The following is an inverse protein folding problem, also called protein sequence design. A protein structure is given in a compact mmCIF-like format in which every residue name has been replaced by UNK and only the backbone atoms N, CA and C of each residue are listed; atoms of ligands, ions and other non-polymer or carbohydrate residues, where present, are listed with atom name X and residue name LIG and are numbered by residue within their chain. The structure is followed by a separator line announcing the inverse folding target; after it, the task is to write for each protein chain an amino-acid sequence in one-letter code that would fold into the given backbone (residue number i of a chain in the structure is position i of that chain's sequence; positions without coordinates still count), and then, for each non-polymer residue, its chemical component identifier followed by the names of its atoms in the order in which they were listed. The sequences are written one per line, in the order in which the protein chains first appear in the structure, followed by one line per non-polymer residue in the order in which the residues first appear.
data_IF_474914741760
#
_entry.id   IF_474914741760
#
_cell.length_a   1.000
_cell.length_b   1.000
_cell.length_c   1.000
_cell.angle_alpha   90.00
_cell.angle_beta   90.00
_cell.angle_gamma   90.00
#
_symmetry.space_group_name_H-M   'P 1'
#
loop_
_entity.id
_entity.type
_entity.pdbx_description
1 polymer ?
#
# COMPACT_ATOMS: atom_id res chain seq x y z
N UNK A 1 24.65 19.39 -7.86
CA UNK A 1 24.45 18.30 -6.61
C UNK A 1 24.02 17.35 -7.84
N UNK A 2 24.06 16.00 -7.28
CA UNK A 2 22.79 15.00 -7.77
C UNK A 2 21.51 15.03 -6.44
N UNK A 3 21.02 14.92 -6.88
CA UNK A 3 19.50 14.99 -5.71
C UNK A 3 19.50 13.35 -5.53
N UNK A 4 19.24 12.52 -4.52
CA UNK A 4 19.40 11.58 -4.08
C UNK A 4 18.23 11.29 -3.81
N UNK A 5 16.62 10.68 -4.14
CA UNK A 5 15.56 10.17 -3.98
C UNK A 5 15.28 8.57 -3.49
N UNK A 6 15.25 9.18 -2.22
CA UNK A 6 14.35 7.54 -1.08
C UNK A 6 13.35 7.29 -1.57
N UNK A 7 13.09 5.76 -2.32
CA UNK A 7 11.87 5.28 -2.45
C UNK A 7 11.63 4.26 -1.30
N UNK A 8 11.01 3.98 -0.25
CA UNK A 8 9.78 3.02 0.13
C UNK A 8 8.37 2.66 0.34
N UNK A 9 8.10 2.28 0.26
CA UNK A 9 6.90 1.33 0.47
C UNK A 9 6.50 0.43 1.12
N UNK A 10 5.18 0.37 2.20
CA UNK A 10 4.79 -0.85 3.07
C UNK A 10 3.57 -1.34 2.20
N UNK A 11 3.46 -2.94 2.75
CA UNK A 11 2.37 -3.44 2.35
C UNK A 11 1.44 -4.18 3.43
N UNK A 12 0.42 -3.89 3.96
CA UNK A 12 -0.60 -4.61 4.66
C UNK A 12 -1.94 -5.01 4.33
N UNK A 13 -2.29 -6.10 5.04
CA UNK A 13 -2.97 -7.00 4.84
C UNK A 13 -4.26 -6.56 5.84
N UNK A 14 -5.28 -6.22 5.30
CA UNK A 14 -6.71 -6.02 6.31
C UNK A 14 -7.87 -6.42 6.06
N UNK A 15 -8.53 -7.59 7.52
CA UNK A 15 -9.88 -7.68 7.17
C UNK A 15 -10.67 -6.66 7.43
N UNK A 16 -11.77 -6.64 6.63
CA UNK A 16 -13.14 -5.44 6.97
C UNK A 16 -13.60 -6.22 8.12
N UNK A 17 -13.78 -5.32 8.98
CA UNK A 17 -14.32 -5.30 10.62
C UNK A 17 -16.13 -5.65 10.32
N UNK A 18 -16.62 -5.70 9.37
CA UNK A 18 -18.23 -5.77 8.86
C UNK A 18 -18.49 -7.16 9.06
N UNK A 19 -17.50 -8.28 7.97
CA UNK A 19 -18.00 -9.38 7.65
C UNK A 19 -16.73 -10.48 7.95
N UNK A 20 -15.58 -9.85 8.37
CA UNK A 20 -14.32 -10.91 8.17
C UNK A 20 -13.55 -11.55 7.57
N UNK A 21 -14.82 -11.62 6.32
CA UNK A 21 -14.86 -12.97 5.16
C UNK A 21 -13.92 -11.87 3.95
N UNK A 22 -14.19 -10.07 3.97
CA UNK A 22 -13.61 -9.49 3.04
C UNK A 22 -12.02 -9.06 3.44
N UNK A 23 -10.64 -9.20 2.68
CA UNK A 23 -9.95 -8.77 2.66
C UNK A 23 -9.35 -7.97 1.70
N UNK A 24 -8.70 -7.17 2.33
CA UNK A 24 -7.65 -5.94 1.51
C UNK A 24 -6.35 -6.56 1.52
N UNK A 25 -5.64 -5.64 0.33
CA UNK A 25 -4.20 -5.86 0.34
C UNK A 25 -4.01 -3.92 0.41
N UNK A 26 -3.45 -3.25 0.46
CA UNK A 26 -2.91 -1.81 0.90
C UNK A 26 -1.70 -1.51 0.56
N UNK A 27 -1.39 -0.92 -0.18
CA UNK A 27 0.33 -0.53 -0.27
C UNK A 27 0.54 1.12 -0.66
N UNK A 28 1.13 1.48 0.60
CA UNK A 28 1.75 2.95 -0.04
C UNK A 28 3.29 2.77 -0.15
N UNK A 29 3.32 3.80 -0.95
CA UNK A 29 4.18 4.31 -1.63
C UNK A 29 4.84 5.42 -0.95
N UNK A 30 6.27 6.01 -0.41
CA UNK A 30 6.70 7.01 -0.03
C UNK A 30 7.54 7.51 -0.81
N UNK A 31 8.04 8.56 -1.56
CA UNK A 31 8.94 9.18 -2.16
C UNK A 31 9.64 10.73 -1.28
N UNK A 32 10.72 9.95 -1.22
CA UNK A 32 11.25 10.99 -0.17
C UNK A 32 12.36 11.88 -1.15
N UNK A 33 11.43 13.13 -1.79
CA UNK A 33 13.37 13.96 -2.43
C UNK A 33 12.66 15.31 -2.11
N UNK A 34 14.07 15.76 -2.39
CA UNK A 34 14.40 17.31 -1.59
C UNK A 34 13.31 17.63 0.16
N UNK A 35 13.58 17.03 0.91
CA UNK A 35 12.52 17.22 2.26
C UNK A 35 11.27 16.97 1.83
N UNK A 36 10.41 16.91 0.16
CA UNK A 36 9.21 16.64 0.26
C UNK A 36 9.20 15.29 0.32
N UNK A 37 8.16 14.73 1.08
CA UNK A 37 7.28 13.53 0.67
C UNK A 37 6.29 13.53 0.05
N UNK A 38 6.01 12.69 -0.75
CA UNK A 38 5.12 12.32 -2.11
C UNK A 38 4.58 10.83 -1.79
N UNK A 39 3.55 11.06 -1.17
CA UNK A 39 3.00 9.70 -0.65
C UNK A 39 1.58 9.46 -1.39
N UNK A 40 1.67 7.54 -1.61
CA UNK A 40 0.93 7.47 -2.90
C UNK A 40 0.38 5.84 -2.03
N UNK A 41 -1.22 5.69 -2.19
CA UNK A 41 -1.69 4.65 -1.57
C UNK A 41 -2.64 4.20 -2.80
N UNK A 42 -2.64 2.82 -2.53
CA UNK A 42 -3.27 1.91 -3.38
C UNK A 42 -3.67 0.52 -2.60
N UNK A 43 -5.12 0.29 -3.18
CA UNK A 43 -6.12 -0.83 -2.35
C UNK A 43 -6.69 -1.59 -3.27
N UNK A 44 -6.49 -2.56 -3.00
CA UNK A 44 -7.13 -4.16 -3.69
C UNK A 44 -7.72 -4.64 -2.74
N UNK A 45 -8.88 -4.83 -3.13
CA UNK A 45 -10.25 -5.40 -2.32
C UNK A 45 -9.35 -7.06 -3.26
N UNK A 46 -9.73 -8.31 -1.86
CA UNK A 46 -9.29 -9.72 -2.32
C UNK A 46 -11.10 -9.74 -2.43
N UNK A 47 -11.45 -10.45 -4.21
CA UNK A 47 -12.38 -11.42 -3.89
C UNK A 47 -12.57 -12.63 -3.79
N UNK A 48 -13.80 -13.12 -3.83
CA UNK A 48 -13.19 -14.38 -2.83
C UNK A 48 -13.08 -15.79 -3.53
N UNK A 49 -12.47 -15.54 -4.86
CA UNK A 49 -12.27 -16.85 -5.99
C UNK A 49 -10.82 -16.78 -5.44
N UNK A 50 -9.96 -17.52 -4.74
CA UNK A 50 -8.84 -18.18 -4.63
C UNK A 50 -9.24 -19.15 -4.62
N UNK A 51 -9.77 -20.28 -6.07
CA UNK A 51 -9.39 -21.54 -5.93
C UNK A 51 -8.06 -22.10 -5.56
N UNK A 52 -7.94 -23.06 -4.36
CA UNK A 52 -6.34 -23.39 -3.96
C UNK A 52 -6.47 -24.79 -4.97
#
# INVERSE_FOLDING_TARGET
MRQDEIISFFISLGANSKNCQSFHISIMLNIYSNAKLNQQKRFFPMNENIDF
#
